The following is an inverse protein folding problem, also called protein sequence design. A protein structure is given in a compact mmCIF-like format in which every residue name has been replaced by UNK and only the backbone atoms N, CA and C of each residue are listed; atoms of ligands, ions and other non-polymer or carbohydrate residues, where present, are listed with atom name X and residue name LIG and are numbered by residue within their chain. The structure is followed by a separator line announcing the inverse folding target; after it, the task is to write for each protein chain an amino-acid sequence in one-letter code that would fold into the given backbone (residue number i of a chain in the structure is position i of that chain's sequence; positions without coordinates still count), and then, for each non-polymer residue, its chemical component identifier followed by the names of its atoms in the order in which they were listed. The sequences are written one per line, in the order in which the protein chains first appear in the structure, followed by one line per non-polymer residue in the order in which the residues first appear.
data_IF_699197525205
#
_entry.id   IF_699197525205
#
_cell.length_a   1.000
_cell.length_b   1.000
_cell.length_c   1.000
_cell.angle_alpha   90.00
_cell.angle_beta   90.00
_cell.angle_gamma   90.00
#
_symmetry.space_group_name_H-M   'P 1'
#
loop_
_entity.id
_entity.type
_entity.pdbx_description
1 polymer ?
#
# COMPACT_ATOMS: atom_id res chain seq x y z
N UNK A 1 -5.49 -20.26 -15.28
CA UNK A 1 -6.28 -19.99 -14.59
C UNK A 1 -5.69 -18.19 -14.12
N UNK A 2 -7.20 -17.69 -14.41
CA UNK A 2 -6.60 -16.06 -14.68
C UNK A 2 -5.79 -15.27 -13.04
N UNK A 3 -5.22 -14.71 -13.43
CA UNK A 3 -4.55 -14.22 -12.52
C UNK A 3 -5.59 -12.94 -11.99
N UNK A 4 -5.27 -12.70 -10.74
CA UNK A 4 -5.72 -11.49 -10.11
C UNK A 4 -5.96 -9.65 -10.63
N UNK A 5 -6.32 -8.42 -10.33
CA UNK A 5 -5.95 -7.49 -10.45
C UNK A 5 -5.35 -6.66 -9.45
N UNK A 6 -4.66 -5.54 -9.74
CA UNK A 6 -3.81 -4.54 -8.20
C UNK A 6 -4.33 -3.30 -8.79
N UNK A 7 -5.02 -3.01 -8.10
CA UNK A 7 -5.80 -1.42 -7.99
C UNK A 7 -5.10 -0.81 -6.66
N UNK A 8 -4.59 0.29 -6.74
CA UNK A 8 -4.21 1.44 -5.41
C UNK A 8 -5.19 2.46 -5.57
N UNK A 9 -5.35 2.62 -4.36
CA UNK A 9 -5.90 4.11 -4.00
C UNK A 9 -4.87 5.01 -3.65
N UNK A 10 -5.12 6.33 -4.18
CA UNK A 10 -3.30 7.11 -3.69
C UNK A 10 -4.49 8.32 -2.80
N UNK A 11 -3.90 9.65 -2.19
CA UNK A 11 -4.66 10.33 -1.61
C UNK A 11 -4.01 10.63 0.17
N UNK A 12 -4.90 11.78 0.32
CA UNK A 12 -4.22 12.04 1.78
C UNK A 12 -4.86 11.31 2.83
N UNK A 13 -4.60 10.69 3.67
CA UNK A 13 -5.42 9.68 4.52
C UNK A 13 -6.38 10.55 5.43
N UNK A 14 -7.84 9.58 5.52
CA UNK A 14 -8.30 10.33 6.24
C UNK A 14 -9.86 11.36 5.02
N UNK A 15 -9.39 11.37 4.27
CA UNK A 15 -9.96 11.99 2.99
C UNK A 15 -11.07 10.78 2.55
N UNK A 16 -11.64 10.38 2.69
CA UNK A 16 -12.92 9.54 2.23
C UNK A 16 -11.79 8.55 1.99
N UNK A 17 -11.29 8.13 1.55
CA UNK A 17 -10.11 7.39 1.10
C UNK A 17 -10.96 5.54 1.33
N UNK A 18 -10.85 5.33 3.04
CA UNK A 18 -11.14 4.12 3.24
C UNK A 18 -12.45 3.72 3.06
N UNK A 19 -13.50 4.52 2.66
CA UNK A 19 -14.75 4.13 2.17
C UNK A 19 -15.10 3.91 0.67
N UNK A 20 -14.02 4.65 0.25
CA UNK A 20 -14.24 4.00 -1.95
C UNK A 20 -13.48 2.47 -1.12
N UNK A 21 -12.21 2.26 -0.57
CA UNK A 21 -11.87 1.01 -0.60
C UNK A 21 -12.96 0.12 -0.07
N UNK A 22 -13.25 0.28 0.49
CA UNK A 22 -14.42 -0.46 0.90
C UNK A 22 -15.77 -0.69 0.02
N UNK A 23 -16.24 -0.05 -0.51
CA UNK A 23 -17.15 -0.07 -1.64
C UNK A 23 -16.32 -0.55 -3.14
N UNK A 24 -15.38 -0.51 -3.59
CA UNK A 24 -15.17 -1.37 -4.50
C UNK A 24 -14.61 -2.81 -3.94
N UNK A 25 -14.29 -3.06 -2.64
CA UNK A 25 -14.08 -4.83 -2.12
C UNK A 25 -15.53 -5.05 -2.14
N UNK A 26 -16.34 -4.52 -1.74
CA UNK A 26 -17.69 -4.99 -1.41
C UNK A 26 -18.00 -5.10 -3.16
N UNK A 27 -18.28 -4.31 -4.07
CA UNK A 27 -18.29 -4.76 -5.16
C UNK A 27 -17.99 -5.83 -5.47
N UNK A 28 -16.84 -5.70 -5.77
CA UNK A 28 -15.77 -6.90 -6.15
C UNK A 28 -16.08 -8.30 -5.62
N UNK A 29 -16.20 -8.27 -4.29
CA UNK A 29 -16.72 -9.58 -3.84
C UNK A 29 -18.21 -9.99 -4.25
N UNK A 30 -18.84 -8.73 -4.01
CA UNK A 30 -20.12 -9.65 -4.68
C UNK A 30 -20.60 -10.07 -5.90
N UNK A 31 -19.29 -9.78 -7.35
CA UNK A 31 -18.89 -10.30 -8.07
C UNK A 31 -18.19 -12.06 -8.30
N UNK A 32 -18.05 -12.21 -7.28
CA UNK A 32 -17.64 -13.44 -6.73
C UNK A 32 -15.62 -13.23 -6.69
N UNK A 33 -15.40 -12.53 -6.90
CA UNK A 33 -13.71 -12.45 -7.04
C UNK A 33 -13.79 -12.20 -5.22
N UNK A 34 -12.32 -13.14 -5.15
CA UNK A 34 -11.65 -12.98 -4.08
C UNK A 34 -10.69 -11.57 -3.80
N UNK A 35 -11.12 -10.58 -2.83
CA UNK A 35 -9.96 -9.51 -2.32
C UNK A 35 -9.28 -9.51 -1.27
N UNK A 36 -8.32 -9.12 -1.35
CA UNK A 36 -7.50 -8.77 -0.21
C UNK A 36 -7.40 -7.06 -0.26
N UNK A 37 -7.33 -6.68 0.96
CA UNK A 37 -7.09 -5.26 0.68
C UNK A 37 -5.63 -5.19 1.82
N UNK A 38 -4.72 -4.06 1.50
CA UNK A 38 -3.49 -3.46 2.35
C UNK A 38 -3.31 -2.38 2.13
N UNK A 39 -2.11 -2.01 2.50
CA UNK A 39 -1.46 -0.67 2.73
C UNK A 39 -0.23 -0.06 2.02
N UNK A 40 0.41 0.83 1.50
CA UNK A 40 1.80 1.08 1.41
C UNK A 40 1.61 2.63 2.48
N UNK A 41 3.42 2.49 2.89
CA UNK A 41 3.82 1.58 3.21
C UNK A 41 3.17 0.72 4.58
N UNK A 42 3.72 -0.72 4.27
CA UNK A 42 3.08 -2.04 5.37
C UNK A 42 2.38 -2.57 4.70
N UNK A 43 1.50 -3.74 4.87
CA UNK A 43 1.17 -4.79 4.61
C UNK A 43 1.74 -6.21 4.95
N UNK A 44 2.81 -6.12 5.41
CA UNK A 44 3.85 -7.26 5.70
C UNK A 44 4.21 -7.01 7.45
N UNK A 45 4.46 -8.11 8.03
CA UNK A 45 5.40 -7.14 9.32
C UNK A 45 6.43 -6.42 9.56
N UNK A 46 7.56 -6.97 8.29
CA UNK A 46 8.45 -6.06 8.15
C UNK A 46 8.16 -4.67 7.70
N UNK A 47 6.99 -4.43 6.44
CA UNK A 47 6.50 -3.32 6.01
C UNK A 47 5.53 -2.73 7.24
N UNK A 48 5.23 -3.27 8.12
CA UNK A 48 4.68 -2.25 9.21
C UNK A 48 5.51 -1.65 10.20
N UNK A 49 6.62 -2.63 10.10
CA UNK A 49 7.98 -1.73 11.17
C UNK A 49 8.86 -0.92 10.20
N UNK A 50 8.99 -0.61 9.40
CA UNK A 50 9.29 0.09 8.37
C UNK A 50 8.45 1.39 8.54
N UNK A 51 6.90 0.95 8.51
CA UNK A 51 5.91 1.97 8.45
C UNK A 51 6.26 3.25 9.57
N UNK A 52 6.49 2.15 10.85
CA UNK A 52 6.65 3.34 11.97
C UNK A 52 7.83 4.23 11.92
N UNK A 53 8.83 3.35 11.32
CA UNK A 53 9.82 4.22 11.11
C UNK A 53 9.70 5.63 10.55
N UNK A 54 8.76 5.13 9.48
CA UNK A 54 8.61 6.46 8.42
C UNK A 54 7.93 7.32 8.81
N UNK A 55 7.01 7.58 9.62
CA UNK A 55 6.13 8.05 10.41
C UNK A 55 6.63 8.62 11.27
N UNK A 56 7.47 8.01 12.31
CA UNK A 56 7.82 8.59 13.26
C UNK A 56 9.27 8.94 13.67
N UNK A 57 9.99 8.21 12.56
CA UNK A 57 11.82 8.88 13.02
C UNK A 57 12.14 9.93 11.99
N UNK A 58 13.24 10.52 12.54
CA UNK A 58 13.88 11.41 11.76
C UNK A 58 14.80 11.08 11.14
N UNK A 59 14.78 11.55 9.67
CA UNK A 59 15.46 10.06 8.76
C UNK A 59 15.90 11.43 7.67
N UNK A 60 17.02 10.91 6.86
CA UNK A 60 17.70 11.48 5.64
C UNK A 60 16.86 11.39 4.21
N UNK A 61 16.68 12.49 3.25
CA UNK A 61 16.02 12.01 2.64
C UNK A 61 15.98 10.71 1.98
N UNK A 62 17.47 10.43 1.31
CA UNK A 62 17.94 9.14 0.71
C UNK A 62 16.97 7.84 2.13
N UNK A 63 17.67 7.93 3.37
CA UNK A 63 16.97 7.18 3.81
C UNK A 63 15.70 6.56 3.57
N UNK A 64 14.88 7.76 3.74
CA UNK A 64 13.49 7.63 3.62
C UNK A 64 13.03 6.63 2.19
N UNK A 65 13.73 6.89 1.32
CA UNK A 65 13.69 6.19 0.14
C UNK A 65 13.83 5.27 0.43
N UNK A 66 14.90 4.88 0.36
CA UNK A 66 15.58 3.44 0.54
C UNK A 66 14.69 2.22 1.84
N UNK A 67 13.64 2.90 2.69
CA UNK A 67 12.53 2.22 3.28
C UNK A 67 11.82 1.99 2.73
N UNK A 68 11.42 3.03 2.11
CA UNK A 68 10.11 2.95 0.79
C UNK A 68 10.27 1.99 0.13
N UNK A 69 11.05 1.83 -0.56
CA UNK A 69 11.40 1.11 -1.62
C UNK A 69 11.60 -0.69 -0.59
N UNK A 70 12.18 -0.62 0.60
CA UNK A 70 12.33 -2.09 0.78
C UNK A 70 11.16 -2.44 1.54
N UNK A 71 10.51 -1.69 1.88
CA UNK A 71 8.53 -1.78 2.35
C UNK A 71 7.83 -2.37 0.97
N UNK A 72 7.94 -1.51 0.08
CA UNK A 72 7.41 -2.12 -1.18
C UNK A 72 7.86 -3.18 -1.40
N UNK A 73 9.37 -3.61 -1.74
CA UNK A 73 9.70 -4.58 -2.05
C UNK A 73 9.29 -5.89 -1.25
N UNK A 74 9.08 -6.05 0.38
CA UNK A 74 8.83 -7.01 0.77
C UNK A 74 7.34 -7.21 0.40
N UNK A 75 6.62 -5.96 0.47
CA UNK A 75 4.86 -6.05 -0.22
C UNK A 75 4.99 -6.81 -0.88
N UNK A 76 5.30 -6.61 -2.08
CA UNK A 76 5.15 -7.20 -3.45
C UNK A 76 5.54 -8.83 -3.22
N UNK A 77 6.61 -9.14 -2.65
CA UNK A 77 7.14 -10.50 -2.34
C UNK A 77 6.19 -11.14 -1.78
N UNK A 78 5.67 -10.62 -0.71
CA UNK A 78 4.97 -11.66 0.35
C UNK A 78 4.11 -11.00 0.27
N UNK A 79 3.03 -10.30 -0.20
CA UNK A 79 1.69 -10.28 -0.34
C UNK A 79 0.80 -10.26 -1.63
N UNK A 80 1.54 -9.13 -2.60
CA UNK A 80 0.50 -9.11 -3.68
C UNK A 80 1.30 -9.91 -4.40
N UNK A 81 2.36 -10.27 -4.82
CA UNK A 81 2.51 -11.34 -5.95
C UNK A 81 2.15 -12.71 -5.76
N UNK A 82 1.97 -13.47 -4.30
CA UNK A 82 1.29 -14.64 -4.26
C UNK A 82 -0.51 -14.52 -4.28
N UNK A 83 -0.64 -12.89 -4.04
CA UNK A 83 -2.42 -12.67 -3.87
C UNK A 83 -2.52 -13.04 -5.51
N UNK A 84 -2.33 -12.35 -6.31
CA UNK A 84 -2.43 -12.63 -7.74
C UNK A 84 -2.12 -13.67 -8.09
N UNK A 85 -0.98 -14.57 -8.18
CA UNK A 85 -0.59 -15.51 -8.30
C UNK A 85 -2.14 -16.64 -8.34
N UNK A 86 -2.81 -16.33 -7.15
CA UNK A 86 -3.77 -17.20 -6.83
C UNK A 86 -5.18 -16.97 -7.15
N UNK A 87 -5.29 -15.63 -7.88
CA UNK A 87 -6.29 -15.41 -8.70
C UNK A 87 -6.80 -14.36 -7.69
N UNK A 88 -6.42 -13.67 -6.63
CA UNK A 88 -7.36 -12.45 -5.40
C UNK A 88 -6.67 -11.28 -6.29
N UNK A 89 -7.87 -10.52 -6.07
CA UNK A 89 -7.74 -9.42 -6.59
C UNK A 89 -7.32 -8.34 -5.08
N UNK A 90 -6.35 -7.33 -5.16
CA UNK A 90 -5.46 -6.25 -4.26
C UNK A 90 -5.93 -5.14 -4.17
N UNK A 91 -6.40 -4.58 -3.31
CA UNK A 91 -6.46 -3.45 -3.56
C UNK A 91 -5.72 -2.58 -2.21
N UNK A 92 -4.23 -1.86 -3.02
CA UNK A 92 -3.76 -1.05 -1.50
C UNK A 92 -4.19 0.16 -1.63
N UNK A 93 -4.19 0.76 -0.26
CA UNK A 93 -4.00 1.83 0.07
C UNK A 93 -2.95 2.80 0.60
N UNK A 94 -2.30 3.32 -0.61
CA UNK A 94 -1.24 4.29 -0.66
C UNK A 94 -1.28 5.19 0.16
N UNK A 95 -0.58 5.49 0.94
CA UNK A 95 -0.06 6.59 1.99
C UNK A 95 0.33 7.75 1.44
N UNK A 96 0.04 8.74 0.75
CA UNK A 96 0.72 10.08 0.59
C UNK A 96 0.24 11.09 1.22
N UNK A 97 0.47 10.91 2.57
CA UNK A 97 0.00 12.69 3.56
C UNK A 97 1.43 13.53 3.27
N UNK A 98 0.79 14.59 3.09
CA UNK A 98 2.26 15.76 3.00
C UNK A 98 3.81 15.48 3.80
N UNK A 99 3.87 14.79 4.72
CA UNK A 99 5.05 14.84 5.03
C UNK A 99 5.66 13.60 4.13
N UNK A 100 5.29 12.64 3.84
CA UNK A 100 5.69 11.84 2.89
C UNK A 100 5.85 12.01 2.16
N UNK A 101 5.35 12.67 0.70
CA UNK A 101 5.20 13.78 -0.41
C UNK A 101 6.33 14.24 -0.01
N UNK A 102 6.12 15.57 0.74
CA UNK A 102 7.32 16.58 0.96
C UNK A 102 8.29 16.14 0.96
N UNK A 103 8.67 15.09 2.50
CA UNK A 103 10.01 14.76 2.21
C UNK A 103 10.51 14.19 1.20
N UNK A 104 9.86 13.16 0.90
CA UNK A 104 10.42 11.73 -0.43
C UNK A 104 10.51 13.09 -2.02
N UNK A 105 9.48 14.19 -2.19
CA UNK A 105 9.68 14.73 -3.33
C UNK A 105 10.02 15.94 -3.38
N UNK A 106 9.79 16.66 -2.19
CA UNK A 106 9.20 18.44 -2.53
C UNK A 106 10.60 19.14 -2.04
N UNK A 107 11.43 18.02 -1.23
CA UNK A 107 12.90 18.81 -1.10
C UNK A 107 14.33 18.50 -2.38
N UNK A 108 13.79 18.21 -2.95
CA UNK A 108 14.63 18.18 -4.20
C UNK A 108 14.90 19.53 -4.82
#
# INVERSE_FOLDING_TARGET
MVKGKFITFEGIDGAGKSTHVESISAYLRAKGKSVVTTREPGGTPLGERLRELLLHEPMHLETEALLMFASRREHIAKLIAPALERGDWVISDRFTDASFAYQGGGRQ
#
